data_IF_719202975932
#
_entry.id   IF_719202975932
#
_cell.length_a   1.000
_cell.length_b   1.000
_cell.length_c   1.000
_cell.angle_alpha   90.00
_cell.angle_beta   90.00
_cell.angle_gamma   90.00
#
_symmetry.space_group_name_H-M   'P 1'
#
loop_
_entity.id
_entity.type
_entity.pdbx_description
1 polymer ?
#
# COMPACT_ATOMS: atom_id res chain seq x y z
N UNK A 1 -2.79 -21.36 -9.08
CA UNK A 1 -4.26 -20.51 -9.06
C UNK A 1 -3.16 -18.81 -9.10
N UNK A 2 -3.79 -18.61 -10.34
CA UNK A 2 -3.84 -17.42 -10.51
C UNK A 2 -4.31 -16.32 -9.71
N UNK A 3 -3.80 -15.56 -9.05
CA UNK A 3 -3.95 -14.43 -7.74
C UNK A 3 -4.41 -13.09 -8.81
N UNK A 4 -5.56 -13.08 -9.29
CA UNK A 4 -5.61 -11.73 -10.44
C UNK A 4 -5.50 -10.65 -9.24
N UNK A 5 -4.48 -10.01 -8.56
CA UNK A 5 -3.78 -8.52 -8.11
C UNK A 5 -5.26 -7.80 -8.97
N UNK A 6 -6.01 -7.04 -8.53
CA UNK A 6 -6.52 -5.47 -9.05
C UNK A 6 -5.51 -4.61 -8.35
N UNK A 7 -4.67 -4.01 -9.12
CA UNK A 7 -3.97 -2.46 -8.38
C UNK A 7 -5.64 -1.76 -7.62
N UNK A 8 -5.47 -1.65 -6.55
CA UNK A 8 -6.27 -0.38 -5.55
C UNK A 8 -6.34 0.61 -6.02
N UNK A 9 -7.38 1.32 -6.29
CA UNK A 9 -7.54 2.52 -7.09
C UNK A 9 -9.27 3.10 -6.53
N UNK A 10 -8.97 4.42 -6.03
CA UNK A 10 -10.12 5.25 -5.74
C UNK A 10 -9.77 6.82 -6.21
N UNK A 11 -11.59 7.25 -6.70
CA UNK A 11 -10.96 9.30 -7.77
C UNK A 11 -12.47 9.68 -6.91
N UNK A 12 -12.13 10.70 -6.36
CA UNK A 12 -12.59 11.60 -6.24
C UNK A 12 -12.85 13.22 -7.22
N UNK A 13 -14.05 13.87 -7.45
CA UNK A 13 -13.89 14.88 -7.74
C UNK A 13 -13.56 16.43 -6.52
N UNK A 14 -13.04 17.04 -6.58
CA UNK A 14 -13.11 18.36 -5.49
C UNK A 14 -13.47 19.38 -5.86
N UNK A 15 -14.08 19.99 -4.93
CA UNK A 15 -15.16 21.03 -4.69
C UNK A 15 -14.20 22.46 -4.67
N UNK A 16 -13.35 22.79 -4.50
CA UNK A 16 -12.32 23.38 -3.77
C UNK A 16 -12.32 23.65 -2.25
N UNK A 17 -12.74 23.26 -1.76
CA UNK A 17 -12.73 23.53 -0.25
C UNK A 17 -12.13 22.00 0.93
N UNK A 18 -12.35 20.62 0.06
CA UNK A 18 -11.95 19.92 0.80
C UNK A 18 -10.53 19.29 0.52
N UNK A 19 -9.57 19.14 1.62
CA UNK A 19 -8.53 19.15 1.73
C UNK A 19 -7.74 17.51 1.82
N UNK A 20 -8.80 16.95 2.82
CA UNK A 20 -8.98 15.38 3.27
C UNK A 20 -9.32 14.41 2.10
N UNK A 21 -8.80 13.35 1.72
CA UNK A 21 -9.61 12.29 1.08
C UNK A 21 -9.15 10.90 1.25
N UNK A 22 -10.22 10.19 1.83
CA UNK A 22 -10.13 9.12 2.60
C UNK A 22 -9.39 7.83 1.64
N UNK A 23 -9.17 6.96 1.82
CA UNK A 23 -8.81 5.60 0.90
C UNK A 23 -8.86 4.21 2.09
N UNK A 24 -9.30 3.20 1.47
CA UNK A 24 -9.82 1.84 2.65
C UNK A 24 -8.55 0.81 2.32
N UNK A 25 -7.92 0.97 2.12
CA UNK A 25 -6.66 -0.34 1.60
C UNK A 25 -5.45 0.30 2.39
N UNK A 26 -4.81 -0.81 3.06
CA UNK A 26 -3.56 -0.82 3.57
C UNK A 26 -2.44 0.06 3.09
N UNK A 27 -1.86 0.35 3.60
CA UNK A 27 0.09 0.53 2.98
C UNK A 27 1.13 0.27 3.53
N UNK A 28 1.79 -0.37 3.42
CA UNK A 28 3.35 -0.64 4.24
C UNK A 28 4.05 0.38 4.42
N UNK A 29 4.39 1.47 2.96
CA UNK A 29 4.76 2.66 2.97
C UNK A 29 4.04 4.22 2.67
N UNK A 30 4.13 5.40 3.20
CA UNK A 30 3.52 6.37 2.22
C UNK A 30 3.68 6.66 1.05
N UNK A 31 4.74 6.21 0.49
CA UNK A 31 5.47 6.50 -0.95
C UNK A 31 4.73 5.27 -1.61
N UNK A 32 4.36 4.20 -1.16
CA UNK A 32 3.21 2.75 -1.68
C UNK A 32 2.17 3.84 -2.56
N UNK A 33 1.38 5.08 -2.01
CA UNK A 33 0.46 5.56 -2.70
C UNK A 33 0.67 6.56 -3.82
N UNK A 34 0.17 6.26 -4.64
CA UNK A 34 0.16 7.74 -5.68
C UNK A 34 -1.20 8.55 -5.85
N UNK A 35 -0.93 9.80 -5.86
CA UNK A 35 -1.39 10.28 -5.68
C UNK A 35 -1.72 11.43 -7.15
N UNK A 36 -2.83 11.64 -7.56
CA UNK A 36 -2.46 12.80 -9.16
C UNK A 36 -3.68 13.17 -8.57
N UNK A 37 -3.65 14.67 -9.23
CA UNK A 37 -4.66 15.61 -9.49
C UNK A 37 -4.88 16.16 -11.02
N UNK A 38 -6.03 15.97 -11.69
CA UNK A 38 -5.77 15.54 -12.87
C UNK A 38 -4.57 15.28 -13.91
N UNK A 39 -4.30 13.64 -13.49
CA UNK A 39 -3.24 12.86 -14.10
C UNK A 39 -1.91 13.66 -13.55
N UNK A 40 -1.86 14.92 -12.82
CA UNK A 40 -0.68 15.62 -12.33
C UNK A 40 -0.32 15.09 -11.27
N UNK A 41 1.33 14.06 -11.52
CA UNK A 41 1.40 13.69 -10.13
C UNK A 41 1.78 14.59 -9.06
N UNK A 42 1.52 14.17 -7.65
CA UNK A 42 1.46 15.16 -6.80
C UNK A 42 2.96 14.72 -5.45
N UNK A 43 3.87 15.56 -5.23
CA UNK A 43 5.13 15.04 -4.35
C UNK A 43 4.20 15.07 -2.69
N UNK A 44 4.53 14.04 -2.06
CA UNK A 44 4.36 14.20 -0.46
C UNK A 44 5.36 15.22 0.33
N UNK A 45 4.96 15.99 1.31
CA UNK A 45 5.08 16.85 1.90
C UNK A 45 5.45 18.41 0.89
N UNK A 46 5.14 18.15 0.01
CA UNK A 46 5.12 19.30 -0.86
C UNK A 46 3.53 19.52 -1.20
N UNK A 47 2.97 18.97 -1.47
CA UNK A 47 1.35 19.09 -2.39
C UNK A 47 0.48 18.30 -1.23
N UNK A 48 0.60 17.10 -0.53
CA UNK A 48 -0.01 16.72 0.36
C UNK A 48 0.91 16.10 1.27
N UNK A 49 0.18 15.24 2.78
CA UNK A 49 0.96 14.39 3.33
C UNK A 49 0.03 13.39 3.80
N UNK A 50 0.21 12.16 4.58
CA UNK A 50 -0.55 10.84 4.75
C UNK A 50 -0.32 10.99 6.72
N UNK A 51 -1.11 11.19 7.17
CA UNK A 51 -1.43 10.96 8.82
C UNK A 51 -1.01 9.29 9.11
N UNK A 52 -0.18 9.38 10.08
CA UNK A 52 -0.14 7.95 10.58
C UNK A 52 -1.21 7.28 10.83
N UNK A 53 -0.91 5.75 10.88
CA UNK A 53 -2.46 5.01 10.63
C UNK A 53 -3.21 4.54 9.41
N UNK A 54 -1.95 4.53 8.36
CA UNK A 54 -2.26 4.17 7.22
C UNK A 54 -2.35 2.36 7.07
N UNK A 55 -2.04 1.86 7.89
CA UNK A 55 -2.03 0.37 7.54
C UNK A 55 -3.27 -0.38 7.21
N UNK A 56 -4.42 0.01 7.95
CA UNK A 56 -5.74 -0.19 7.47
C UNK A 56 -6.73 0.57 6.40
N UNK A 57 -5.59 1.75 5.84
CA UNK A 57 -6.88 2.63 5.29
C UNK A 57 -6.47 3.86 6.23
N UNK A 58 -6.67 5.37 5.07
CA UNK A 58 -6.74 6.55 5.80
C UNK A 58 -6.76 7.86 5.07
N UNK A 59 -6.12 8.72 5.13
CA UNK A 59 -6.71 9.78 4.80
C UNK A 59 -5.00 10.75 4.24
N UNK A 60 -5.18 11.13 2.78
CA UNK A 60 -4.68 11.98 2.03
C UNK A 60 -4.95 13.56 2.58
N UNK A 61 -3.96 14.07 3.21
CA UNK A 61 -4.48 15.52 3.46
C UNK A 61 -3.82 16.84 3.02
N UNK A 62 -4.46 17.47 1.84
CA UNK A 62 -3.57 18.74 1.32
C UNK A 62 -3.05 19.71 2.01
N UNK A 63 -2.37 19.85 1.29
CA UNK A 63 -1.87 21.74 1.61
C UNK A 63 -2.88 22.49 1.32
N UNK A 64 -2.88 22.37 0.22
CA UNK A 64 -4.02 23.40 -0.31
C UNK A 64 -5.11 22.68 -0.92
N UNK A 65 -6.25 23.28 -0.88
CA UNK A 65 -7.43 22.40 -1.25
C UNK A 65 -7.36 22.25 -2.74
N UNK A 66 -7.38 20.76 -3.36
CA UNK A 66 -7.53 20.53 -5.29
C UNK A 66 -8.68 21.73 -5.71
N UNK A 67 -8.63 22.10 -7.08
CA UNK A 67 -9.16 23.05 -7.41
C UNK A 67 -11.09 22.44 -8.00
N UNK A 68 -11.58 23.03 -7.76
CA UNK A 68 -13.65 22.65 -7.87
C UNK A 68 -13.43 22.17 -9.45
N UNK A 69 -13.96 20.71 -9.25
CA UNK A 69 -13.68 19.77 -10.61
C UNK A 69 -12.32 19.50 -10.64
N UNK A 70 -11.29 19.42 -10.00
CA UNK A 70 -10.11 18.57 -10.01
C UNK A 70 -10.52 17.06 -9.88
N UNK A 71 -10.16 16.47 -10.62
CA UNK A 71 -9.91 14.60 -10.25
C UNK A 71 -8.59 14.33 -8.96
N UNK A 72 -8.89 13.96 -8.32
CA UNK A 72 -8.21 13.30 -7.33
C UNK A 72 -8.37 12.27 -7.45
N UNK A 73 -6.95 11.35 -8.14
CA UNK A 73 -7.03 9.51 -7.94
C UNK A 73 -5.82 9.19 -7.22
N UNK A 74 -6.45 8.61 -5.86
CA UNK A 74 -5.28 7.48 -5.27
C UNK A 74 -5.46 6.36 -5.80
N UNK A 75 -4.18 5.82 -6.20
CA UNK A 75 -3.67 4.79 -6.68
C UNK A 75 -2.74 3.84 -5.63
N UNK A 76 -3.05 2.55 -5.06
CA UNK A 76 -2.03 1.82 -4.03
C UNK A 76 -1.34 0.97 -5.14
N UNK A 77 0.41 1.59 -5.35
CA UNK A 77 1.61 0.77 -6.33
C UNK A 77 2.09 0.45 -4.90
N UNK A 78 2.06 -1.03 -4.35
CA UNK A 78 2.85 -1.63 -3.91
C UNK A 78 4.19 -2.79 -4.36
N UNK A 79 5.17 -2.18 -4.12
CA UNK A 79 5.98 -3.57 -5.67
C UNK A 79 5.71 -4.88 -4.31
N UNK A 80 4.92 -5.66 -5.20
CA UNK A 80 5.04 -7.19 -5.11
C UNK A 80 6.43 -7.74 -4.85
N UNK A 81 7.70 -7.13 -3.57
CA UNK A 81 8.65 -8.01 -3.57
C UNK A 81 8.53 -9.23 -2.77
N UNK A 82 8.01 -10.49 -3.36
CA UNK A 82 8.32 -11.94 -3.14
C UNK A 82 9.96 -12.63 -3.15
N UNK A 83 10.10 -12.32 -1.68
CA UNK A 83 11.45 -12.52 -1.64
C UNK A 83 11.86 -13.58 -1.00
N UNK A 84 10.78 -14.73 -0.94
CA UNK A 84 10.45 -16.01 -0.01
C UNK A 84 10.49 -16.68 -1.31
N UNK A 85 11.56 -17.10 -1.72
CA UNK A 85 11.83 -18.38 -2.95
C UNK A 85 11.44 -19.76 -2.22
N UNK A 86 9.47 -20.02 -1.74
CA UNK A 86 9.60 -21.23 -0.80
C UNK A 86 9.74 -22.58 -2.35
N UNK A 87 11.14 -22.97 -1.77
CA UNK A 87 12.15 -23.91 -2.51
C UNK A 87 11.29 -25.45 -2.21
N UNK A 88 10.10 -26.25 -2.39
CA UNK A 88 9.73 -27.43 -2.18
C UNK A 88 10.38 -28.22 -1.88
N UNK A 89 11.65 -28.26 -0.84
CA UNK A 89 12.21 -29.01 0.06
C UNK A 89 11.09 -29.35 0.92
N UNK A 90 11.27 -30.85 1.10
CA UNK A 90 9.99 -32.06 1.89
C UNK A 90 10.71 -31.57 3.49
N UNK A 91 10.17 -30.98 4.31
CA UNK A 91 10.65 -30.61 5.54
C UNK A 91 11.24 -31.61 5.71
N UNK A 92 12.42 -32.09 6.33
CA UNK A 92 13.26 -33.20 6.58
C UNK A 92 12.76 -33.43 8.66
N UNK A 93 11.66 -34.20 8.48
CA UNK A 93 10.75 -34.51 9.77
C UNK A 93 12.10 -35.59 10.20
N UNK A 94 13.19 -36.07 9.30
CA UNK A 94 13.89 -37.13 9.94
C UNK A 94 15.42 -36.79 10.38
N UNK A 95 15.43 -35.52 10.24
CA UNK A 95 16.55 -35.24 11.15
C UNK A 95 16.61 -34.52 11.74
N UNK A 96 14.95 -34.00 12.08
CA UNK A 96 14.67 -33.67 13.62
C UNK A 96 14.58 -34.28 14.74
N UNK A 97 14.11 -35.33 14.07
CA UNK A 97 13.76 -36.77 15.07
C UNK A 97 15.72 -37.55 15.82
N UNK A 98 16.75 -37.26 14.58
CA UNK A 98 17.74 -37.27 15.15
C UNK A 98 18.42 -36.24 16.18
N UNK A 99 17.80 -35.53 16.58
CA UNK A 99 18.67 -34.38 17.18
C UNK A 99 18.24 -34.50 18.56
N UNK A 100 16.86 -34.76 18.63
CA UNK A 100 16.11 -35.22 20.27
C UNK A 100 16.45 -36.18 20.72
N UNK A 101 16.51 -37.12 19.74
CA UNK A 101 17.60 -38.36 20.63
C UNK A 101 18.40 -38.44 20.79
N UNK A 102 19.49 -37.42 21.88
CA UNK A 102 20.59 -37.67 22.34
C UNK A 102 20.05 -38.54 23.93
N UNK A 103 19.89 -39.58 23.71
CA UNK A 103 20.10 -40.76 25.08
C UNK A 103 21.22 -41.46 25.05
N UNK A 104 22.36 -41.19 25.15
CA UNK A 104 23.45 -41.85 25.82
C UNK A 104 24.67 -40.96 26.08
#
# INVERSE_FOLDING_TARGET
MTINAAIPRISYLADGALTDFTFAYALIEPMDLIVTVNDVLQVEFTDYTIPPGYEDGGDVVFIEPPASGAVVTLTRRTSITQQVDYTVAAFPSQTHEGQLDKII
#
